data_IF_247805764234
#
_entry.id   IF_247805764234
#
_cell.length_a   1.000
_cell.length_b   1.000
_cell.length_c   1.000
_cell.angle_alpha   90.00
_cell.angle_beta   90.00
_cell.angle_gamma   90.00
#
_symmetry.space_group_name_H-M   'P 1'
#
loop_
_entity.id
_entity.type
_entity.pdbx_description
1 polymer ?
#
# COMPACT_ATOMS: atom_id res chain seq x y z
N UNK A 1 2.64 -17.63 -18.88
CA UNK A 1 1.93 -17.63 -17.37
C UNK A 1 3.13 -16.52 -16.64
N UNK A 2 2.75 -15.14 -16.69
CA UNK A 2 3.19 -14.50 -15.95
C UNK A 2 2.76 -15.20 -14.20
N UNK A 3 3.85 -15.63 -13.49
CA UNK A 3 3.08 -15.41 -11.93
C UNK A 3 3.61 -14.32 -11.57
N UNK A 4 2.25 -13.43 -11.40
CA UNK A 4 3.03 -11.65 -10.53
C UNK A 4 3.27 -12.37 -8.68
N UNK A 5 4.49 -12.28 -8.75
CA UNK A 5 5.03 -13.18 -7.30
C UNK A 5 4.33 -12.45 -6.00
N UNK A 6 3.85 -10.66 -6.44
CA UNK A 6 3.16 -10.29 -5.47
C UNK A 6 1.86 -9.38 -6.29
N UNK A 7 1.00 -10.25 -6.06
CA UNK A 7 -0.52 -10.35 -6.20
C UNK A 7 -1.45 -9.85 -5.50
N UNK A 8 -1.45 -8.06 -5.28
CA UNK A 8 -2.12 -7.79 -4.05
C UNK A 8 -3.13 -7.36 -4.24
N UNK A 9 -4.05 -7.43 -5.81
CA UNK A 9 -5.04 -7.32 -6.47
C UNK A 9 -6.04 -8.42 -6.03
N UNK A 10 -6.00 -8.85 -4.90
CA UNK A 10 -7.38 -10.01 -4.25
C UNK A 10 -8.65 -9.29 -4.63
N UNK A 11 -9.85 -9.80 -4.71
CA UNK A 11 -11.00 -9.82 -4.66
C UNK A 11 -11.18 -8.90 -3.52
N UNK A 12 -10.56 -9.62 -2.20
CA UNK A 12 -10.39 -8.61 -1.21
C UNK A 12 -10.40 -7.24 -1.13
N UNK A 13 -9.64 -6.44 -2.36
CA UNK A 13 -9.65 -5.09 -2.02
C UNK A 13 -9.93 -4.65 -3.17
N UNK A 14 -11.24 -5.03 -3.61
CA UNK A 14 -12.19 -3.99 -4.57
C UNK A 14 -12.64 -2.82 -3.84
N UNK A 15 -13.08 -2.88 -2.93
CA UNK A 15 -13.79 -1.89 -2.47
C UNK A 15 -12.91 -0.71 -1.68
N UNK A 16 -13.28 0.62 -2.24
CA UNK A 16 -11.70 1.37 -2.25
C UNK A 16 -11.23 1.78 -0.89
N UNK A 17 -12.23 1.97 0.06
CA UNK A 17 -12.12 2.11 1.40
C UNK A 17 -10.62 1.07 2.09
N UNK A 18 -10.88 0.19 1.83
CA UNK A 18 -9.63 -1.30 2.21
C UNK A 18 -8.35 -0.77 1.58
N UNK A 19 -8.23 -0.29 0.41
CA UNK A 19 -7.14 0.18 0.12
C UNK A 19 -6.60 1.56 0.74
N UNK A 20 -7.65 3.00 0.68
CA UNK A 20 -7.36 3.79 1.69
C UNK A 20 -7.04 3.41 3.03
N UNK A 21 -7.36 2.69 3.66
CA UNK A 21 -6.89 1.98 4.68
C UNK A 21 -6.01 2.05 5.14
N UNK A 22 -5.16 0.61 4.37
CA UNK A 22 -3.83 0.02 4.39
C UNK A 22 -2.61 1.09 3.97
N UNK A 23 -3.41 1.89 3.05
CA UNK A 23 -2.07 3.08 2.24
C UNK A 23 -1.90 3.87 3.81
N UNK A 24 -3.87 4.80 4.22
CA UNK A 24 -3.47 5.31 5.47
C UNK A 24 -2.57 4.78 6.87
N UNK A 25 -2.64 3.77 7.10
CA UNK A 25 -1.90 3.02 8.51
C UNK A 25 -0.75 3.32 7.68
N UNK A 26 0.31 2.84 6.52
CA UNK A 26 1.53 3.08 6.52
C UNK A 26 1.63 3.96 6.65
N UNK A 27 0.95 5.39 5.99
CA UNK A 27 1.58 6.85 6.23
C UNK A 27 1.56 7.31 7.65
N UNK A 28 0.40 7.08 8.74
CA UNK A 28 0.32 7.31 9.66
C UNK A 28 0.85 6.30 10.72
N UNK A 29 1.57 5.36 10.51
CA UNK A 29 2.86 4.75 11.27
C UNK A 29 3.69 5.06 10.73
N UNK A 30 4.18 5.88 9.69
CA UNK A 30 5.58 6.39 8.95
C UNK A 30 5.67 7.74 9.93
N UNK A 31 4.77 8.61 10.09
CA UNK A 31 4.32 9.50 10.72
C UNK A 31 4.62 9.65 12.33
N UNK A 32 4.20 8.65 12.77
CA UNK A 32 4.68 8.16 14.07
C UNK A 32 5.77 7.75 14.41
N UNK A 33 6.47 7.12 13.48
CA UNK A 33 7.90 6.70 13.61
C UNK A 33 8.83 7.95 13.44
N UNK A 34 8.22 8.72 12.50
CA UNK A 34 9.35 10.42 12.39
C UNK A 34 8.91 10.83 13.95
N UNK A 35 8.11 11.09 14.38
CA UNK A 35 7.92 11.58 15.79
C UNK A 35 8.38 10.55 16.74
N UNK A 36 8.90 9.53 16.49
CA UNK A 36 9.66 8.55 17.68
C UNK A 36 11.11 8.72 17.10
N UNK A 37 12.36 9.29 16.54
CA UNK A 37 12.99 9.81 16.06
C UNK A 37 13.81 7.99 14.89
N UNK A 38 12.70 7.53 14.78
CA UNK A 38 13.13 5.94 13.94
C UNK A 38 12.82 6.45 12.42
N UNK A 39 13.83 7.40 11.83
CA UNK A 39 13.81 7.52 10.20
C UNK A 39 13.55 6.08 9.26
N UNK A 40 14.87 5.35 9.83
CA UNK A 40 14.70 4.15 9.20
C UNK A 40 13.61 3.34 8.40
N UNK A 41 13.15 3.12 9.51
CA UNK A 41 11.27 2.62 9.97
C UNK A 41 10.27 3.31 8.98
N UNK A 42 10.80 4.63 9.44
CA UNK A 42 9.38 5.63 8.67
C UNK A 42 9.63 6.01 7.13
N UNK A 43 11.29 5.69 6.80
CA UNK A 43 11.05 5.45 5.06
C UNK A 43 10.60 4.44 4.75
N UNK A 44 10.71 3.34 5.27
CA UNK A 44 10.28 1.63 4.58
C UNK A 44 8.79 1.87 4.74
N UNK A 45 8.25 2.47 5.90
CA UNK A 45 6.62 2.30 6.16
C UNK A 45 6.26 3.20 4.97
N UNK A 46 6.81 4.38 4.53
CA UNK A 46 6.38 5.22 3.71
C UNK A 46 6.48 4.53 2.29
N UNK A 47 7.63 4.17 1.93
CA UNK A 47 8.14 3.19 0.57
C UNK A 47 6.75 2.14 0.43
N UNK A 48 6.53 1.22 1.42
CA UNK A 48 5.39 0.25 1.67
C UNK A 48 4.09 0.89 1.14
N UNK A 49 3.83 2.17 1.57
CA UNK A 49 2.46 2.57 1.61
C UNK A 49 2.43 3.36 0.26
N UNK A 50 3.81 3.91 -0.03
CA UNK A 50 3.77 4.52 -1.45
C UNK A 50 3.46 3.30 -2.65
N UNK A 51 4.33 2.42 -2.61
CA UNK A 51 4.19 1.17 -3.21
C UNK A 51 2.39 0.61 -3.71
N UNK A 52 2.32 0.50 -2.52
CA UNK A 52 0.24 0.32 -2.23
C UNK A 52 -0.04 0.67 -2.72
N UNK A 53 -0.24 2.07 -2.17
CA UNK A 53 -0.81 3.63 -3.14
C UNK A 53 -0.70 3.53 -4.32
N UNK A 54 0.25 3.39 -5.36
CA UNK A 54 0.55 3.23 -6.45
C UNK A 54 -0.04 1.94 -7.21
N UNK A 55 0.13 0.84 -6.57
CA UNK A 55 -0.67 -0.93 -7.06
C UNK A 55 -2.06 -0.76 -6.90
N UNK A 56 -2.52 0.03 -5.93
CA UNK A 56 -3.86 0.68 -5.30
C UNK A 56 -4.72 1.78 -6.58
N UNK A 57 -3.96 2.81 -6.86
CA UNK A 57 -4.56 3.64 -7.67
C UNK A 57 -3.80 3.96 -9.37
N UNK A 58 -2.82 3.77 -9.59
CA UNK A 58 -1.93 3.91 -10.79
C UNK A 58 -2.42 2.59 -11.31
N UNK A 59 -1.76 1.59 -10.51
CA UNK A 59 -1.52 -0.27 -11.73
C UNK A 59 -3.25 -0.61 -11.12
N UNK A 60 -4.40 -0.14 -11.05
CA UNK A 60 -5.13 -0.91 -10.51
C UNK A 60 -6.09 -1.02 -12.03
N UNK A 61 -5.70 -2.20 -12.59
CA UNK A 61 -6.95 -2.80 -14.02
C UNK A 61 -7.32 -3.90 -13.24
N UNK A 62 -8.86 -3.68 -13.06
CA UNK A 62 -9.55 -4.67 -12.75
C UNK A 62 -9.21 -5.18 -13.84
N UNK A 63 -8.99 -6.86 -13.69
CA UNK A 63 -8.84 -7.70 -14.63
C UNK A 63 -10.51 -7.94 -14.58
N UNK A 64 -11.40 -7.45 -15.37
CA UNK A 64 -12.95 -7.98 -15.74
C UNK A 64 -13.69 -8.28 -15.14
N UNK A 65 -14.77 -7.90 -15.63
CA UNK A 65 -16.49 -8.58 -14.80
C UNK A 65 -16.45 -9.87 -14.76
#
# INVERSE_FOLDING_TARGET
>A
MRRKLIDVQIPFFIPVWRRVAVVGLCFGWALLELTADNIEWAVLAAGIGIYCAHQFFLAFDPKEK
#
